data_IF_959197738353
#
_entry.id   IF_959197738353
#
_cell.length_a   1.000
_cell.length_b   1.000
_cell.length_c   1.000
_cell.angle_alpha   90.00
_cell.angle_beta   90.00
_cell.angle_gamma   90.00
#
_symmetry.space_group_name_H-M   'P 1'
#
loop_
_entity.id
_entity.type
_entity.pdbx_description
1 polymer ?
#
# COMPACT_ATOMS: atom_id res chain seq x y z
N UNK A 1 -17.06 44.95 15.00
CA UNK A 1 -16.57 43.71 15.73
C UNK A 1 -17.25 42.56 15.28
N UNK A 2 -16.14 41.31 14.46
CA UNK A 2 -16.78 40.45 13.58
C UNK A 2 -15.71 39.58 14.87
N UNK A 3 -16.83 38.47 14.93
CA UNK A 3 -16.07 37.26 16.01
C UNK A 3 -15.32 36.35 15.11
N UNK A 4 -13.91 36.50 15.32
CA UNK A 4 -13.19 35.45 14.36
C UNK A 4 -13.76 34.29 15.54
N UNK A 5 -14.62 33.17 15.31
CA UNK A 5 -14.64 31.98 15.96
C UNK A 5 -12.98 31.07 15.12
N UNK A 6 -12.63 30.69 16.18
CA UNK A 6 -11.41 29.87 16.28
C UNK A 6 -11.23 28.84 15.23
N UNK A 7 -10.79 28.52 13.79
CA UNK A 7 -10.73 27.10 13.63
C UNK A 7 -10.35 26.17 14.44
N UNK A 8 -9.68 26.49 15.38
CA UNK A 8 -8.90 25.99 16.30
C UNK A 8 -9.96 24.73 17.33
N UNK A 9 -10.65 25.24 17.88
CA UNK A 9 -11.99 24.88 18.00
C UNK A 9 -12.78 24.11 17.70
N UNK A 10 -12.77 24.25 16.49
CA UNK A 10 -13.95 22.97 15.56
C UNK A 10 -12.85 21.81 14.97
N UNK A 11 -11.53 22.14 15.11
CA UNK A 11 -10.13 20.67 15.16
C UNK A 11 -10.18 19.34 16.75
N UNK A 12 -11.42 20.54 18.11
CA UNK A 12 -11.53 19.86 18.78
C UNK A 12 -12.32 18.72 19.05
N UNK A 13 -13.33 18.61 17.91
CA UNK A 13 -13.89 17.62 17.78
C UNK A 13 -14.57 16.41 17.02
N UNK A 14 -13.15 16.28 16.78
CA UNK A 14 -12.63 14.74 15.97
C UNK A 14 -12.31 13.81 16.92
N UNK A 15 -13.39 12.76 17.37
CA UNK A 15 -13.56 11.75 18.11
C UNK A 15 -12.45 10.78 17.71
N UNK A 16 -11.62 10.62 19.32
CA UNK A 16 -10.17 9.60 18.81
C UNK A 16 -10.55 8.98 18.42
N UNK A 17 -9.19 7.98 17.29
CA UNK A 17 -9.89 7.18 16.62
C UNK A 17 -8.22 5.85 16.69
N UNK A 18 -8.61 5.14 16.09
CA UNK A 18 -7.27 3.91 16.33
C UNK A 18 -6.22 4.47 14.95
N UNK A 19 -5.31 3.53 15.45
CA UNK A 19 -4.12 4.22 14.29
C UNK A 19 -4.06 3.48 13.13
N UNK A 20 -5.25 2.28 12.85
CA UNK A 20 -5.26 1.60 11.84
C UNK A 20 -5.82 2.52 10.70
N UNK A 21 -6.99 3.63 11.49
CA UNK A 21 -8.06 3.87 11.13
C UNK A 21 -7.72 5.96 10.77
N UNK A 22 -6.65 6.04 11.71
CA UNK A 22 -6.04 7.29 11.28
C UNK A 22 -4.89 7.17 9.97
N UNK A 23 -4.16 6.10 10.12
CA UNK A 23 -3.42 5.79 8.87
C UNK A 23 -3.92 5.63 7.22
N UNK A 24 -5.25 4.55 7.68
CA UNK A 24 -5.87 4.56 6.45
C UNK A 24 -7.08 5.76 5.97
N UNK A 25 -7.20 7.21 6.75
CA UNK A 25 -7.38 8.41 6.31
C UNK A 25 -6.57 9.39 5.75
N UNK A 26 -5.25 9.15 6.88
CA UNK A 26 -4.49 10.05 6.05
C UNK A 26 -3.22 9.57 4.82
N UNK A 27 -3.35 8.35 4.74
CA UNK A 27 -2.67 7.58 3.40
C UNK A 27 -3.29 7.30 2.40
N UNK A 28 -5.03 7.21 2.52
CA UNK A 28 -5.59 6.83 1.17
C UNK A 28 -7.20 7.00 1.39
N UNK A 29 -7.46 8.32 2.29
CA UNK A 29 -8.73 9.28 2.47
C UNK A 29 -8.76 9.84 1.06
N UNK A 30 -9.99 10.65 1.12
CA UNK A 30 -10.08 11.53 -0.15
C UNK A 30 -9.49 12.73 0.05
N UNK A 31 -8.27 13.08 1.06
CA UNK A 31 -7.45 14.03 1.00
C UNK A 31 -6.03 12.94 1.29
N UNK A 32 -5.92 11.96 1.29
CA UNK A 32 -4.63 11.30 1.64
C UNK A 32 -3.36 11.27 0.87
N UNK A 33 -2.52 11.08 1.03
CA UNK A 33 -1.43 11.56 1.07
C UNK A 33 -0.84 10.76 -0.49
N UNK A 34 -0.93 9.63 -0.79
CA UNK A 34 -1.03 8.84 -1.88
C UNK A 34 -2.20 8.90 -2.83
N UNK A 35 -3.27 9.85 -2.92
CA UNK A 35 -4.36 10.42 -4.10
C UNK A 35 -3.72 11.57 -4.59
N UNK A 36 -2.70 12.55 -3.82
CA UNK A 36 -2.59 14.09 -4.21
C UNK A 36 -1.81 13.58 -5.69
N UNK A 37 -1.74 14.97 -6.40
CA UNK A 37 -1.06 14.71 -7.37
C UNK A 37 0.37 14.46 -7.25
N UNK A 38 1.02 15.13 -6.59
CA UNK A 38 2.44 14.88 -6.68
C UNK A 38 3.26 13.54 -5.86
N UNK A 39 1.72 12.74 -5.40
CA UNK A 39 2.40 11.58 -4.96
C UNK A 39 3.09 11.29 -4.50
N UNK A 40 3.50 9.93 -3.59
CA UNK A 40 4.79 9.79 -3.37
C UNK A 40 6.42 10.21 -4.20
N UNK A 41 6.33 10.28 -5.40
CA UNK A 41 7.36 10.25 -6.03
C UNK A 41 7.77 11.83 -6.04
N UNK A 42 6.46 12.70 -5.99
CA UNK A 42 7.23 14.03 -5.51
C UNK A 42 8.12 14.28 -4.18
N UNK A 43 8.04 13.43 -3.21
CA UNK A 43 8.63 13.74 -2.25
C UNK A 43 9.76 12.56 -1.73
N UNK A 44 9.57 11.67 -2.58
CA UNK A 44 11.24 10.54 -2.21
C UNK A 44 11.13 9.84 -3.61
N UNK A 45 12.54 9.22 -3.66
CA UNK A 45 12.95 8.03 -4.66
C UNK A 45 12.71 7.06 -4.33
N UNK A 46 11.78 6.06 -4.54
CA UNK A 46 11.73 4.59 -4.54
C UNK A 46 12.72 3.81 -5.16
N UNK A 47 12.46 2.89 -4.90
CA UNK A 47 13.61 1.45 -5.24
C UNK A 47 13.56 1.65 -7.01
N UNK A 48 12.11 1.69 -7.81
CA UNK A 48 11.55 1.55 -8.70
C UNK A 48 12.30 2.80 -9.47
N UNK A 49 12.85 3.77 -9.13
CA UNK A 49 12.95 5.21 -9.49
C UNK A 49 14.79 5.05 -9.75
N UNK A 50 15.30 3.70 -9.09
CA UNK A 50 16.24 3.62 -9.01
C UNK A 50 17.41 3.05 -10.00
N UNK A 51 16.81 2.15 -10.68
CA UNK A 51 17.51 1.29 -12.00
C UNK A 51 16.56 0.64 -12.35
N UNK A 52 16.82 0.54 -14.10
CA UNK A 52 16.66 -0.62 -15.33
C UNK A 52 16.87 -2.06 -14.27
N UNK A 53 17.94 -1.80 -13.34
CA UNK A 53 18.23 -3.69 -13.13
C UNK A 53 17.17 -4.34 -12.12
N UNK A 54 17.06 -3.37 -11.57
CA UNK A 54 15.40 -4.29 -10.93
C UNK A 54 14.40 -4.68 -11.46
N UNK A 55 13.82 -3.84 -12.53
CA UNK A 55 12.65 -4.19 -13.49
C UNK A 55 13.02 -5.27 -14.45
N UNK A 56 14.56 -5.50 -15.07
CA UNK A 56 14.87 -6.32 -15.39
C UNK A 56 15.36 -7.85 -14.65
N UNK A 57 15.14 -7.53 -13.73
CA UNK A 57 15.30 -8.55 -12.20
C UNK A 57 13.91 -9.04 -11.81
N UNK A 58 13.00 -8.78 -11.97
CA UNK A 58 11.38 -8.83 -11.76
C UNK A 58 11.04 -9.56 -13.36
N UNK A 59 10.99 -9.24 -14.45
CA UNK A 59 10.91 -9.89 -15.32
C UNK A 59 11.62 -11.17 -15.44
N UNK A 60 12.78 -11.55 -15.08
CA UNK A 60 13.96 -12.52 -15.03
C UNK A 60 12.73 -13.71 -14.09
N UNK A 61 12.16 -13.02 -12.74
CA UNK A 61 11.79 -13.84 -11.91
C UNK A 61 9.88 -14.14 -12.84
N UNK A 62 9.93 -13.46 -13.62
CA UNK A 62 7.87 -13.92 -13.91
C UNK A 62 8.76 -14.42 -14.98
N UNK A 63 9.95 -14.34 -16.23
CA UNK A 63 9.96 -15.41 -16.96
C UNK A 63 10.46 -16.84 -16.43
N UNK A 64 11.17 -17.10 -15.12
CA UNK A 64 11.39 -18.23 -14.39
C UNK A 64 10.35 -18.92 -14.32
N UNK A 65 9.16 -18.14 -13.25
CA UNK A 65 7.71 -18.14 -12.91
C UNK A 65 6.96 -18.64 -14.44
N UNK A 66 6.69 -18.68 -15.28
CA UNK A 66 6.30 -18.72 -16.80
C UNK A 66 7.24 -20.19 -17.01
N UNK A 67 8.39 -20.66 -17.25
CA UNK A 67 9.05 -21.65 -17.19
C UNK A 67 8.30 -23.16 -16.40
N UNK A 68 8.27 -22.47 -15.02
CA UNK A 68 7.80 -23.42 -13.71
C UNK A 68 6.72 -24.06 -14.22
N UNK A 69 5.86 -22.90 -14.67
CA UNK A 69 4.61 -23.25 -14.86
C UNK A 69 3.89 -23.86 -16.31
N UNK A 70 5.10 -24.25 -17.18
CA UNK A 70 4.78 -25.29 -18.30
C UNK A 70 4.35 -24.08 -19.69
N UNK A 71 5.17 -22.74 -19.70
CA UNK A 71 4.15 -21.55 -20.57
C UNK A 71 3.06 -21.77 -20.78
N UNK A 72 2.21 -21.13 -19.60
CA UNK A 72 0.59 -21.40 -20.03
C UNK A 72 0.20 -20.24 -21.18
N UNK A 73 -0.88 -20.84 -21.97
CA UNK A 73 -1.42 -19.46 -23.11
C UNK A 73 -1.21 -17.99 -22.53
N UNK A 74 -1.89 -18.17 -21.36
CA UNK A 74 -1.53 -16.98 -20.33
C UNK A 74 -0.40 -16.68 -18.92
N UNK A 75 -0.10 -15.68 -18.58
CA UNK A 75 0.41 -15.90 -17.05
C UNK A 75 0.42 -14.48 -17.11
N UNK A 76 0.11 -13.89 -15.51
CA UNK A 76 -0.24 -12.82 -15.20
C UNK A 76 0.59 -12.10 -14.36
N UNK A 77 1.46 -10.84 -14.82
CA UNK A 77 1.66 -9.92 -14.24
C UNK A 77 1.53 -8.65 -13.25
N UNK A 78 0.98 -9.20 -11.51
CA UNK A 78 0.73 -8.11 -11.06
C UNK A 78 0.95 -7.56 -10.08
N UNK A 79 0.98 -5.78 -10.10
CA UNK A 79 1.94 -5.21 -9.51
C UNK A 79 1.07 -4.33 -8.59
N UNK A 80 1.54 -4.79 -7.15
CA UNK A 80 0.45 -3.98 -5.84
C UNK A 80 1.24 -2.76 -5.74
N UNK A 81 0.49 -1.92 -5.65
CA UNK A 81 0.66 -0.36 -4.86
C UNK A 81 1.62 0.04 -6.12
N UNK A 82 1.19 -0.08 -7.21
CA UNK A 82 2.09 -0.19 -8.20
C UNK A 82 2.42 1.64 -9.14
N UNK A 83 1.78 2.40 -8.15
CA UNK A 83 2.33 3.92 -8.15
C UNK A 83 1.78 4.41 -9.40
N UNK A 84 2.94 4.83 -10.08
CA UNK A 84 1.87 5.48 -11.65
C UNK A 84 2.73 4.62 -12.60
N UNK A 85 2.94 3.58 -12.23
CA UNK A 85 3.19 2.40 -12.97
C UNK A 85 4.85 2.41 -13.66
N UNK A 86 5.61 2.91 -12.88
CA UNK A 86 6.88 2.86 -13.71
C UNK A 86 7.54 1.34 -13.53
N UNK A 87 7.38 1.07 -12.18
CA UNK A 87 7.80 -0.63 -12.37
C UNK A 87 7.15 -1.59 -13.08
N UNK A 88 5.53 -1.27 -13.83
CA UNK A 88 4.91 -2.01 -13.87
C UNK A 88 5.46 -2.07 -15.98
N UNK A 89 5.68 -0.82 -16.22
CA UNK A 89 6.08 -0.14 -17.88
C UNK A 89 7.21 -0.74 -17.51
N UNK A 90 8.55 -0.56 -16.84
CA UNK A 90 9.83 -1.59 -17.22
C UNK A 90 9.92 -2.65 -17.29
N UNK A 91 8.76 -3.55 -16.23
CA UNK A 91 9.05 -4.89 -16.54
C UNK A 91 8.55 -4.94 -17.86
N UNK A 92 7.21 -4.57 -17.87
CA UNK A 92 6.81 -5.25 -19.81
C UNK A 92 7.75 -4.70 -20.80
N UNK A 93 8.83 -3.79 -20.21
CA UNK A 93 9.20 -3.61 -21.85
C UNK A 93 10.91 -4.79 -21.78
N UNK A 94 11.21 -5.35 -19.99
CA UNK A 94 11.92 -6.02 -20.23
C UNK A 94 12.10 -7.26 -20.33
N UNK A 95 10.89 -7.79 -20.83
CA UNK A 95 10.21 -9.39 -20.89
C UNK A 95 10.95 -9.53 -22.60
N UNK A 96 11.45 -11.30 -22.21
CA UNK A 96 11.40 -11.71 -23.72
C UNK A 96 10.43 -11.56 -24.56
N UNK A 97 10.18 -12.12 -25.62
CA UNK A 97 9.33 -11.27 -26.74
C UNK A 97 7.91 -12.58 -26.54
N UNK A 98 8.45 -14.22 -26.17
CA UNK A 98 7.27 -14.73 -25.68
C UNK A 98 7.17 -14.96 -24.64
N UNK A 99 7.39 -13.90 -23.82
CA UNK A 99 6.25 -14.22 -22.57
C UNK A 99 5.62 -12.71 -22.73
N UNK A 100 6.43 -11.40 -23.35
CA UNK A 100 5.43 -10.71 -23.75
C UNK A 100 4.43 -10.81 -24.36
N UNK A 101 4.22 -12.05 -25.54
CA UNK A 101 3.14 -12.04 -26.24
C UNK A 101 1.78 -12.69 -25.07
N UNK A 102 2.26 -13.17 -23.72
CA UNK A 102 1.27 -13.79 -23.39
C UNK A 102 0.90 -13.29 -22.25
N UNK A 103 1.18 -12.17 -21.87
CA UNK A 103 1.59 -11.51 -20.41
C UNK A 103 0.43 -10.71 -20.22
N UNK A 104 -0.48 -10.71 -18.76
CA UNK A 104 -1.22 -10.12 -18.53
C UNK A 104 -0.84 -9.22 -17.78
N UNK A 105 -0.84 -7.88 -17.97
CA UNK A 105 -0.25 -7.15 -16.68
C UNK A 105 -1.15 -6.42 -16.31
N UNK A 106 -1.53 -6.18 -14.78
CA UNK A 106 -1.98 -5.20 -13.71
C UNK A 106 -1.27 -4.50 -12.86
N UNK A 107 -2.01 -3.57 -12.44
CA UNK A 107 -1.36 -2.03 -12.04
C UNK A 107 -2.67 -2.15 -11.30
N UNK A 108 -2.07 -2.43 -10.12
CA UNK A 108 -3.76 -2.31 -8.74
C UNK A 108 -2.87 -1.06 -8.04
N UNK A 109 -3.59 0.03 -8.15
CA UNK A 109 -3.70 1.40 -7.01
C UNK A 109 -4.83 2.13 -7.25
N UNK A 110 -5.13 2.65 -6.10
CA UNK A 110 -6.06 3.48 -5.79
C UNK A 110 -6.18 4.86 -6.53
N UNK A 111 -4.97 5.29 -6.88
CA UNK A 111 -4.66 6.60 -7.75
C UNK A 111 -5.04 6.91 -8.91
N UNK A 112 -5.40 7.68 -9.21
CA UNK A 112 -5.63 7.71 -10.73
C UNK A 112 -4.70 6.76 -11.69
N UNK A 113 -5.57 6.57 -12.75
CA UNK A 113 -4.33 5.89 -13.64
C UNK A 113 -3.76 7.25 -14.36
N UNK A 114 -2.64 7.19 -15.04
CA UNK A 114 -1.87 8.21 -15.77
C UNK A 114 -2.05 7.87 -17.30
N UNK A 115 -2.65 9.16 -17.91
CA UNK A 115 -3.02 9.15 -19.12
C UNK A 115 -2.16 8.52 -20.22
N UNK A 116 -0.75 8.58 -20.34
CA UNK A 116 0.37 8.19 -21.07
C UNK A 116 0.40 6.68 -20.91
N UNK A 117 -0.23 5.83 -19.75
CA UNK A 117 0.15 4.74 -19.51
C UNK A 117 -0.23 3.63 -20.53
N UNK A 118 0.84 2.73 -20.79
CA UNK A 118 0.50 1.85 -21.81
C UNK A 118 -0.89 0.76 -21.96
N UNK A 119 -1.77 1.38 -23.13
CA UNK A 119 -3.13 0.60 -22.63
C UNK A 119 -3.09 -0.81 -23.00
N UNK A 120 -1.77 -2.16 -23.20
CA UNK A 120 -1.94 -3.04 -22.40
C UNK A 120 -1.73 -3.73 -20.87
N UNK A 121 -1.72 -1.98 -19.67
CA UNK A 121 -1.85 -2.43 -18.54
C UNK A 121 -2.95 -2.38 -18.09
N UNK A 122 -3.79 -3.19 -17.51
CA UNK A 122 -5.07 -3.08 -17.09
C UNK A 122 -5.03 -2.11 -15.58
N UNK A 123 -5.47 -0.99 -15.53
CA UNK A 123 -5.34 -0.36 -14.32
C UNK A 123 -6.57 -1.03 -13.23
N UNK A 124 -6.40 -1.49 -11.93
CA UNK A 124 -7.62 -1.69 -10.95
C UNK A 124 -6.83 -1.36 -9.43
N UNK A 125 -8.33 -0.57 -8.88
CA UNK A 125 -8.51 -1.01 -7.63
C UNK A 125 -8.30 -1.62 -6.58
N UNK A 126 -8.42 -3.08 -7.26
CA UNK A 126 -8.27 -4.68 -6.27
C UNK A 126 -7.08 -5.54 -7.31
N UNK A 127 -6.68 -6.63 -6.57
CA UNK A 127 -6.14 -7.49 -7.35
C UNK A 127 -7.08 -8.35 -8.29
N UNK A 128 -6.63 -8.87 -9.26
CA UNK A 128 -7.61 -9.93 -10.62
C UNK A 128 -7.92 -11.08 -9.46
N UNK A 129 -8.95 -11.78 -9.74
CA UNK A 129 -9.05 -12.78 -9.08
C UNK A 129 -8.75 -14.13 -9.77
N UNK A 130 -8.92 -15.49 -9.84
CA UNK A 130 -8.46 -16.60 -10.57
C UNK A 130 -7.63 -16.35 -11.69
N UNK A 131 -5.99 -15.56 -11.54
CA UNK A 131 -5.11 -15.61 -12.33
C UNK A 131 -4.15 -16.07 -12.09
N UNK A 132 -3.18 -16.53 -12.73
CA UNK A 132 -1.71 -17.62 -12.67
C UNK A 132 -0.59 -16.79 -12.77
N UNK A 133 0.08 -16.85 -12.19
CA UNK A 133 0.97 -16.04 -12.34
C UNK A 133 2.02 -15.42 -11.19
N UNK A 134 2.79 -13.91 -11.45
CA UNK A 134 3.64 -13.29 -10.42
C UNK A 134 2.46 -12.10 -10.01
N UNK A 135 2.32 -12.15 -8.32
CA UNK A 135 1.69 -11.06 -7.50
C UNK A 135 3.28 -10.40 -7.29
N UNK A 136 3.50 -9.37 -7.30
CA UNK A 136 4.63 -8.33 -7.02
C UNK A 136 4.08 -7.45 -6.37
N UNK A 137 4.98 -7.41 -5.00
CA UNK A 137 4.23 -5.99 -3.83
C UNK A 137 5.64 -5.57 -3.45
N UNK A 138 6.02 -4.32 -4.10
CA UNK A 138 7.30 -3.78 -3.50
C UNK A 138 6.98 -2.64 -2.57
N UNK A 139 7.40 -2.40 -1.77
CA UNK A 139 7.72 -1.41 -0.52
C UNK A 139 5.79 -1.14 -0.21
N UNK A 140 5.13 -2.40 -0.40
CA UNK A 140 3.67 -1.96 -0.07
C UNK A 140 2.94 -2.35 1.25
N UNK A 141 3.64 -3.05 1.98
CA UNK A 141 3.46 -3.88 2.80
C UNK A 141 3.52 -2.89 4.54
N UNK A 142 5.09 -2.12 4.19
CA UNK A 142 4.87 -0.89 4.95
C UNK A 142 4.50 0.15 5.29
N UNK A 143 3.33 0.10 4.09
CA UNK A 143 2.06 1.29 3.78
C UNK A 143 0.99 0.67 4.36
N UNK A 144 0.54 -0.46 4.82
CA UNK A 144 -0.50 -1.25 5.36
C UNK A 144 -1.06 -0.64 6.39
N UNK A 145 -2.23 0.18 7.10
CA UNK A 145 -2.64 0.55 8.18
C UNK A 145 -2.73 -0.55 9.29
N UNK A 146 -2.37 -0.30 10.50
CA UNK A 146 -2.24 -1.19 11.31
C UNK A 146 -3.16 -0.69 12.57
N UNK A 147 -3.61 -1.36 13.76
CA UNK A 147 -3.42 -0.92 15.37
C UNK A 147 -2.16 -0.53 15.64
N UNK A 148 -1.80 0.19 16.75
CA UNK A 148 -0.61 0.25 17.88
C UNK A 148 -1.26 -0.03 18.84
N UNK A 149 -0.08 -0.60 19.88
CA UNK A 149 -0.41 -1.13 21.16
C UNK A 149 0.44 -0.93 22.05
N UNK A 150 0.38 -0.26 23.04
CA UNK A 150 1.65 0.07 24.05
C UNK A 150 1.16 -0.77 25.33
N UNK A 151 2.40 -1.09 26.17
CA UNK A 151 1.94 -1.50 27.61
C UNK A 151 1.61 -0.40 28.41
N UNK A 152 0.52 0.03 28.86
CA UNK A 152 0.65 1.06 30.43
C UNK A 152 1.42 0.64 31.43
N UNK A 153 1.09 1.73 32.19
CA UNK A 153 2.30 1.63 33.56
C UNK A 153 1.77 0.69 34.76
N UNK A 154 -0.16 0.65 34.27
CA UNK A 154 -0.41 -0.26 34.90
C UNK A 154 0.09 -2.22 34.71
N UNK A 155 0.59 -2.16 33.48
CA UNK A 155 1.01 -3.77 32.78
C UNK A 155 -0.37 -4.04 31.92
N UNK A 156 -0.88 -3.30 31.63
CA UNK A 156 -2.15 -3.23 30.80
C UNK A 156 -1.46 -3.37 29.35
N UNK A 157 -1.80 -4.14 28.33
CA UNK A 157 -1.77 -3.80 26.87
C UNK A 157 -2.77 -2.96 26.57
N UNK A 158 -2.87 -1.61 25.63
CA UNK A 158 -3.65 -1.27 25.59
C UNK A 158 -3.43 -0.55 24.35
N UNK A 159 -4.58 -0.25 23.58
CA UNK A 159 -4.52 0.28 22.12
C UNK A 159 -4.45 2.31 21.76
N UNK A 160 -3.27 2.12 21.16
CA UNK A 160 -3.10 3.59 20.96
C UNK A 160 -4.40 3.82 20.20
N UNK A 161 -4.72 5.12 20.44
CA UNK A 161 -5.59 6.08 20.13
C UNK A 161 -4.79 7.81 19.62
N UNK A 162 -5.57 8.10 18.70
CA UNK A 162 -4.80 9.48 17.48
C UNK A 162 -6.03 10.33 17.38
N UNK A 163 -5.82 11.69 17.98
CA UNK A 163 -6.36 12.84 17.79
C UNK A 163 -6.38 13.19 16.92
N UNK A 164 -7.22 14.40 16.27
CA UNK A 164 -7.12 15.17 14.96
C UNK A 164 -5.69 16.18 14.85
N UNK A 165 -4.86 16.33 15.48
CA UNK A 165 -3.95 17.33 16.11
C UNK A 165 -2.93 15.71 15.75
N UNK A 166 -3.07 14.55 16.16
CA UNK A 166 -2.15 13.77 16.02
C UNK A 166 -1.50 13.31 17.44
N UNK A 167 -1.69 13.90 18.34
CA UNK A 167 -1.76 13.18 20.02
C UNK A 167 -2.47 12.25 19.89
N UNK A 168 -1.26 11.57 21.23
CA UNK A 168 -1.55 9.92 21.03
C UNK A 168 -2.61 10.12 22.37
N UNK A 169 -3.23 9.09 22.79
CA UNK A 169 -3.60 8.65 23.68
C UNK A 169 -4.24 7.10 24.27
N UNK A 170 -3.73 6.70 25.59
CA UNK A 170 -4.25 4.99 25.66
C UNK A 170 -5.77 4.95 25.68
N UNK A 171 -5.75 3.85 25.00
CA UNK A 171 -7.75 3.63 24.93
C UNK A 171 -8.29 2.23 25.50
N UNK A 172 -8.77 1.93 25.12
CA UNK A 172 -9.04 0.41 26.00
C UNK A 172 -7.89 -0.87 25.87
N UNK A 173 -8.08 -1.71 26.70
CA UNK A 173 -7.77 -3.14 26.91
C UNK A 173 -7.70 -3.99 25.60
N UNK A 174 -6.48 -4.24 24.83
CA UNK A 174 -6.57 -5.37 23.66
C UNK A 174 -7.28 -6.63 24.21
N UNK A 175 -8.15 -6.69 23.47
CA UNK A 175 -8.99 -7.78 23.42
C UNK A 175 -9.55 -9.09 22.47
N UNK A 176 -9.98 -10.10 22.82
CA UNK A 176 -10.41 -10.66 21.52
C UNK A 176 -8.76 -11.34 21.02
N UNK A 177 -9.34 -11.93 19.70
CA UNK A 177 -7.77 -12.77 18.66
C UNK A 177 -6.53 -11.67 18.77
N UNK A 178 -6.77 -9.91 18.72
CA UNK A 178 -5.62 -9.62 18.90
C UNK A 178 -4.44 -9.89 20.24
N UNK A 179 -5.69 -10.08 21.52
CA UNK A 179 -5.00 -10.24 22.78
C UNK A 179 -4.34 -11.74 22.35
N UNK A 180 -5.05 -12.31 22.17
CA UNK A 180 -4.44 -13.95 21.96
C UNK A 180 -3.10 -13.65 20.98
N UNK A 181 -2.90 -12.68 19.95
CA UNK A 181 -1.94 -12.52 19.04
C UNK A 181 -0.65 -12.16 20.44
N UNK A 182 -0.97 -11.12 20.32
CA UNK A 182 0.05 -10.73 21.42
C UNK A 182 0.31 -11.84 22.34
N UNK A 183 -0.42 -12.49 23.30
CA UNK A 183 0.23 -13.76 24.06
C UNK A 183 1.19 -14.47 23.53
N UNK A 184 0.50 -14.71 22.39
CA UNK A 184 1.65 -15.76 21.48
C UNK A 184 3.01 -15.18 20.78
N UNK A 185 2.76 -14.09 20.28
CA UNK A 185 4.34 -13.20 19.49
C UNK A 185 4.75 -12.27 20.65
N UNK A 186 4.66 -11.76 21.08
CA UNK A 186 5.14 -10.68 22.36
C UNK A 186 4.67 -10.68 23.68
N UNK A 187 5.11 -11.71 24.37
CA UNK A 187 4.47 -12.49 25.92
C UNK A 187 5.48 -10.99 26.68
N UNK A 188 4.53 -10.78 27.51
CA UNK A 188 5.17 -9.59 28.76
C UNK A 188 5.35 -10.52 30.43
#
# INVERSE_FOLDING_TARGET
MRSVTNDKEAQRTAVARGWREATEAALYGPQGFYRRPEGPAGHFRTSVHASPLYAGAVARLLSRLDAALGHPDEVAFVDMGAGRGELTTAVLAALPPEVAARVRVYAVELAERPADLDPRIEWRSTPPVGVTGLLFANEWLDNVPVDVVEVAADGVPRRVLVDGDGAETPGGPVDGPDAEWLARWWPL
#
